data_IF_539534400645
#
_entry.id   IF_539534400645
#
_cell.length_a   1.000
_cell.length_b   1.000
_cell.length_c   1.000
_cell.angle_alpha   90.00
_cell.angle_beta   90.00
_cell.angle_gamma   90.00
#
_symmetry.space_group_name_H-M   'P 1'
#
loop_
_entity.id
_entity.type
_entity.pdbx_description
1 polymer ?
#
# COMPACT_ATOMS: atom_id res chain seq x y z
N UNK A 1 1.45 -23.29 -15.06
CA UNK A 1 0.02 -22.71 -14.34
C UNK A 1 0.49 -22.81 -13.16
N UNK A 2 1.48 -23.71 -12.59
CA UNK A 2 2.07 -23.61 -10.86
C UNK A 2 2.78 -22.43 -10.66
N UNK A 3 3.49 -22.11 -11.85
CA UNK A 3 4.71 -20.74 -10.94
C UNK A 3 3.90 -19.42 -11.09
N UNK A 4 2.92 -19.15 -12.28
CA UNK A 4 2.28 -18.37 -12.11
C UNK A 4 1.33 -17.81 -10.78
N UNK A 5 0.61 -19.07 -9.88
CA UNK A 5 0.23 -19.03 -8.49
C UNK A 5 1.43 -19.01 -7.65
N UNK A 6 2.31 -19.18 -7.84
CA UNK A 6 3.55 -19.07 -6.72
C UNK A 6 4.36 -17.67 -6.90
N UNK A 7 3.86 -17.08 -8.32
CA UNK A 7 4.52 -15.47 -8.33
C UNK A 7 3.78 -14.81 -8.12
N UNK A 8 2.42 -14.46 -7.71
CA UNK A 8 1.09 -13.74 -7.16
C UNK A 8 1.77 -13.76 -5.71
N UNK A 9 1.60 -14.78 -4.66
CA UNK A 9 1.95 -14.58 -3.24
C UNK A 9 3.84 -14.01 -3.49
N UNK A 10 4.28 -14.04 -3.89
CA UNK A 10 5.96 -14.19 -4.25
C UNK A 10 6.18 -12.24 -4.24
N UNK A 11 5.16 -11.51 -5.32
CA UNK A 11 5.19 -10.81 -6.09
C UNK A 11 4.26 -9.42 -5.10
N UNK A 12 3.34 -9.70 -4.25
CA UNK A 12 2.15 -9.17 -3.43
C UNK A 12 3.05 -9.12 -2.18
N UNK A 13 3.46 -9.87 -1.36
CA UNK A 13 4.01 -9.94 -0.47
C UNK A 13 5.34 -9.02 -0.44
N UNK A 14 6.48 -8.55 -1.12
CA UNK A 14 7.19 -7.30 -1.16
C UNK A 14 6.28 -6.61 -1.58
N UNK A 15 5.45 -6.56 -1.70
CA UNK A 15 4.23 -4.99 -2.21
C UNK A 15 3.82 -4.67 -0.63
N UNK A 16 2.99 -5.50 -0.38
CA UNK A 16 2.55 -5.03 0.84
C UNK A 16 3.47 -4.79 1.52
N UNK A 17 4.46 -5.37 2.33
CA UNK A 17 5.71 -4.83 3.19
C UNK A 17 5.85 -3.63 3.74
N UNK A 18 6.05 -2.41 2.18
CA UNK A 18 6.43 -0.91 3.05
C UNK A 18 4.75 -0.21 3.39
N UNK A 19 3.55 -1.04 2.91
CA UNK A 19 2.50 -0.55 3.50
C UNK A 19 2.08 -0.91 4.81
N UNK A 20 1.87 -2.23 5.10
CA UNK A 20 2.44 -2.47 6.32
C UNK A 20 2.82 -1.98 7.66
N UNK A 21 4.36 -1.63 6.91
CA UNK A 21 5.69 -0.57 8.01
C UNK A 21 5.19 0.87 8.43
N UNK A 22 4.53 1.24 6.77
CA UNK A 22 3.85 2.66 6.99
C UNK A 22 3.12 2.76 7.82
N UNK A 23 1.67 1.94 8.27
CA UNK A 23 0.66 1.88 9.05
C UNK A 23 0.89 1.40 10.41
N UNK A 24 1.74 0.64 10.32
CA UNK A 24 2.30 -0.02 11.88
C UNK A 24 2.78 1.07 12.85
N UNK A 25 3.76 1.87 12.00
CA UNK A 25 4.87 3.37 12.45
C UNK A 25 4.30 4.21 12.47
N UNK A 26 3.06 4.49 11.69
CA UNK A 26 1.93 5.93 11.92
C UNK A 26 0.89 5.75 13.42
N UNK A 27 0.64 4.49 13.51
CA UNK A 27 -0.16 3.93 14.59
C UNK A 27 0.66 4.02 15.94
N UNK A 28 1.87 3.24 15.97
CA UNK A 28 2.70 3.72 16.88
C UNK A 28 3.26 4.78 17.43
N UNK A 29 3.65 5.55 16.59
CA UNK A 29 3.27 7.51 17.32
C UNK A 29 2.16 8.10 17.32
N UNK A 30 1.34 7.56 16.61
CA UNK A 30 -0.15 8.59 17.11
C UNK A 30 -0.28 8.15 18.00
N UNK A 31 -0.49 6.86 18.44
CA UNK A 31 -0.98 6.54 20.19
C UNK A 31 0.48 6.44 20.92
N UNK A 32 1.47 6.97 20.72
CA UNK A 32 2.23 7.08 21.52
C UNK A 32 2.21 8.98 22.25
N UNK A 33 0.81 9.70 21.91
CA UNK A 33 0.70 10.79 22.06
C UNK A 33 2.06 11.59 21.86
N UNK A 34 2.53 11.63 20.13
CA UNK A 34 3.86 12.06 20.08
C UNK A 34 3.51 13.59 19.38
N UNK A 35 4.15 14.37 18.85
CA UNK A 35 3.23 15.33 18.04
C UNK A 35 3.25 14.34 16.56
N UNK A 36 2.02 14.75 15.89
CA UNK A 36 1.60 14.09 14.51
C UNK A 36 2.66 14.41 13.44
N UNK A 37 3.70 15.04 13.25
CA UNK A 37 4.58 15.67 12.96
C UNK A 37 5.40 14.98 12.37
N UNK A 38 5.90 14.02 13.22
CA UNK A 38 6.56 12.75 14.13
C UNK A 38 6.00 11.60 13.14
N UNK A 39 4.75 11.32 12.66
CA UNK A 39 4.30 10.51 11.95
C UNK A 39 3.82 11.14 10.69
N UNK A 40 4.12 12.09 9.99
CA UNK A 40 3.80 12.84 8.57
C UNK A 40 4.39 11.85 7.80
N UNK A 41 5.81 11.90 7.94
CA UNK A 41 6.49 10.69 6.48
C UNK A 41 5.71 9.71 6.49
N UNK A 42 5.65 8.85 7.59
CA UNK A 42 4.66 7.64 7.20
C UNK A 42 3.10 7.82 6.78
N UNK A 43 2.59 8.70 7.27
CA UNK A 43 1.45 9.30 6.62
C UNK A 43 1.14 9.20 5.31
N UNK A 44 2.30 10.17 5.05
CA UNK A 44 2.44 10.79 3.64
C UNK A 44 2.65 9.63 2.63
N UNK A 45 3.42 8.72 3.09
CA UNK A 45 3.85 7.52 2.09
C UNK A 45 2.35 6.71 2.11
N UNK A 46 1.68 6.23 3.04
CA UNK A 46 0.15 5.86 3.21
C UNK A 46 -0.36 6.68 1.78
N UNK A 47 -0.65 7.72 2.35
CA UNK A 47 -1.60 8.81 0.96
C UNK A 47 -0.88 8.53 -0.37
N UNK A 48 0.08 8.53 -0.36
CA UNK A 48 0.61 8.42 -2.01
C UNK A 48 0.67 7.25 -2.43
N UNK A 49 0.71 5.78 -1.73
CA UNK A 49 0.11 4.64 -2.49
C UNK A 49 -1.27 4.58 -2.62
N UNK A 50 -2.02 5.15 -1.76
CA UNK A 50 -3.36 4.78 -2.23
C UNK A 50 -3.76 6.38 -3.36
N UNK A 51 -3.31 6.93 -3.52
CA UNK A 51 -3.56 7.40 -4.95
C UNK A 51 -3.02 6.90 -6.15
N UNK A 52 -1.96 6.41 -5.98
CA UNK A 52 -1.25 5.65 -6.94
C UNK A 52 -2.16 4.14 -7.18
N UNK A 53 -2.59 3.49 -5.98
CA UNK A 53 -3.25 2.48 -5.98
C UNK A 53 -4.41 2.49 -6.71
N UNK A 54 -5.21 3.77 -6.18
CA UNK A 54 -6.56 4.40 -7.21
C UNK A 54 -6.75 4.70 -8.74
N UNK A 55 -5.42 5.15 -8.81
CA UNK A 55 -4.93 5.80 -10.22
C UNK A 55 -4.92 4.72 -11.27
N UNK A 56 -4.39 3.62 -10.51
CA UNK A 56 -3.95 3.04 -11.46
C UNK A 56 -5.36 1.59 -11.23
N UNK A 57 -5.89 1.12 -10.57
CA UNK A 57 -7.22 1.01 -10.68
C UNK A 57 -8.41 1.64 -11.22
N UNK A 58 -8.20 3.21 -11.64
CA UNK A 58 -8.77 3.35 -12.54
C UNK A 58 -8.79 3.16 -14.06
N UNK A 59 -7.05 3.30 -14.26
CA UNK A 59 -6.85 2.91 -15.37
C UNK A 59 -6.59 1.63 -15.72
N UNK A 60 -6.30 0.44 -14.91
CA UNK A 60 -6.75 -0.63 -15.34
C UNK A 60 -8.45 -1.10 -15.42
N UNK A 61 -9.54 -0.50 -14.78
CA UNK A 61 -10.90 -0.52 -14.82
C UNK A 61 -11.01 -1.00 -15.92
N UNK A 62 -10.87 -0.24 -17.17
CA UNK A 62 -11.60 -0.65 -18.52
C UNK A 62 -11.09 -1.87 -19.25
N UNK A 63 -9.64 -1.90 -19.07
CA UNK A 63 -8.66 -3.10 -19.31
C UNK A 63 -9.59 -4.45 -19.04
N UNK A 64 -10.12 -4.17 -17.26
CA UNK A 64 -10.72 -5.56 -16.94
C UNK A 64 -11.59 -6.05 -16.86
N UNK A 65 -13.00 -4.77 -17.19
CA UNK A 65 -13.95 -5.06 -17.69
C UNK A 65 -14.72 -5.23 -19.13
N UNK A 66 -13.68 -5.42 -19.81
CA UNK A 66 -14.13 -6.13 -21.34
C UNK A 66 -14.25 -7.63 -21.25
N UNK A 67 -14.85 -8.38 -20.02
CA UNK A 67 -15.34 -9.52 -20.28
C UNK A 67 -16.95 -9.39 -19.31
#
# INVERSE_FOLDING_TARGET
>A
TRLAELLLPMLSLPFFVPIVIAASQSTAKLLSGRPIIEAAAWIKLLIAFDIIFVAACTVAYPFTVDD
#
